data_IF_086895737545
#
_entry.id   IF_086895737545
#
_cell.length_a   1.000
_cell.length_b   1.000
_cell.length_c   1.000
_cell.angle_alpha   90.00
_cell.angle_beta   90.00
_cell.angle_gamma   90.00
#
_symmetry.space_group_name_H-M   'P 1'
#
loop_
_entity.id
_entity.type
_entity.pdbx_description
1 polymer ?
#
# COMPACT_ATOMS: atom_id res chain seq x y z
N UNK A 1 -65.41 -31.56 -30.86
CA UNK A 1 -64.22 -32.51 -31.22
C UNK A 1 -64.29 -32.14 -32.54
N UNK A 2 -62.99 -31.24 -33.21
CA UNK A 2 -62.32 -31.39 -34.31
C UNK A 2 -60.71 -30.76 -33.89
N UNK A 3 -60.07 -31.77 -34.63
CA UNK A 3 -58.69 -31.79 -34.48
C UNK A 3 -57.55 -31.56 -36.00
N UNK A 4 -57.28 -30.53 -35.92
CA UNK A 4 -56.46 -30.04 -36.76
C UNK A 4 -54.87 -31.02 -37.16
N UNK A 5 -54.25 -31.23 -38.53
CA UNK A 5 -53.15 -31.82 -38.29
C UNK A 5 -51.99 -30.79 -38.45
N UNK A 6 -51.03 -31.43 -38.01
CA UNK A 6 -49.46 -30.96 -37.79
C UNK A 6 -48.17 -31.06 -39.05
N UNK A 7 -47.82 -30.05 -39.46
CA UNK A 7 -46.72 -30.50 -40.93
C UNK A 7 -45.47 -31.26 -40.18
N UNK A 8 -45.06 -31.86 -41.26
CA UNK A 8 -43.87 -32.21 -41.84
C UNK A 8 -43.24 -31.82 -41.51
N UNK A 9 -41.42 -31.77 -40.79
CA UNK A 9 -40.08 -31.03 -41.40
C UNK A 9 -39.28 -31.70 -42.07
N UNK A 10 -38.78 -31.56 -42.73
CA UNK A 10 -37.60 -32.50 -43.90
C UNK A 10 -36.79 -32.56 -43.38
N UNK A 11 -35.79 -33.58 -43.06
CA UNK A 11 -34.42 -33.37 -42.89
C UNK A 11 -33.81 -33.72 -44.43
N UNK A 12 -32.70 -32.56 -44.82
CA UNK A 12 -31.94 -32.73 -45.55
C UNK A 12 -30.38 -33.32 -45.07
N UNK A 13 -30.31 -34.25 -46.24
CA UNK A 13 -29.01 -35.17 -45.78
C UNK A 13 -27.92 -34.25 -46.36
N UNK A 14 -26.55 -34.41 -45.19
CA UNK A 14 -24.94 -34.01 -45.80
C UNK A 14 -24.56 -35.00 -46.04
N UNK A 15 -22.95 -34.99 -46.62
CA UNK A 15 -22.76 -36.51 -47.32
C UNK A 15 -21.06 -36.47 -46.15
N UNK A 16 -20.89 -37.96 -45.77
CA UNK A 16 -19.58 -38.66 -45.99
C UNK A 16 -18.68 -38.27 -46.24
N UNK A 17 -17.28 -37.51 -45.58
CA UNK A 17 -16.16 -38.31 -46.70
C UNK A 17 -14.81 -38.46 -45.81
N UNK A 18 -14.39 -39.78 -45.76
CA UNK A 18 -13.57 -40.09 -45.06
C UNK A 18 -11.86 -40.25 -45.34
N UNK A 19 -11.15 -40.31 -44.39
CA UNK A 19 -10.13 -40.43 -44.10
C UNK A 19 -9.14 -40.24 -45.26
N UNK A 20 -8.21 -39.35 -44.71
CA UNK A 20 -6.32 -39.44 -44.78
C UNK A 20 -5.56 -39.24 -43.70
N UNK A 21 -4.57 -40.31 -43.63
CA UNK A 21 -3.82 -40.58 -42.76
C UNK A 21 -2.20 -39.93 -43.27
N UNK A 22 -1.03 -39.41 -41.90
CA UNK A 22 -0.27 -39.51 -42.09
C UNK A 22 0.72 -38.27 -42.55
N UNK A 23 1.30 -37.15 -41.86
CA UNK A 23 2.62 -37.20 -41.55
C UNK A 23 3.50 -36.56 -40.65
N UNK A 24 4.11 -36.87 -40.08
CA UNK A 24 4.36 -36.36 -38.77
C UNK A 24 5.61 -35.10 -39.10
N UNK A 25 5.66 -33.80 -39.32
CA UNK A 25 7.12 -33.48 -39.50
C UNK A 25 7.71 -32.98 -38.00
N UNK A 26 9.11 -33.45 -38.16
CA UNK A 26 9.77 -33.05 -37.57
C UNK A 26 10.22 -31.87 -37.23
N UNK A 27 10.36 -30.90 -36.45
CA UNK A 27 10.58 -29.32 -36.08
C UNK A 27 11.84 -29.71 -35.60
N UNK A 28 13.52 -28.92 -35.99
CA UNK A 28 14.74 -28.99 -35.99
C UNK A 28 14.63 -27.58 -34.98
N UNK A 29 15.10 -27.72 -33.97
CA UNK A 29 15.73 -26.97 -33.05
C UNK A 29 16.91 -26.32 -33.49
N UNK A 30 16.98 -25.25 -34.62
CA UNK A 30 18.08 -24.65 -35.12
C UNK A 30 18.57 -23.70 -33.38
N UNK A 31 19.78 -24.22 -33.36
CA UNK A 31 20.28 -23.23 -32.00
C UNK A 31 21.24 -22.17 -32.86
N UNK A 32 20.81 -20.85 -32.40
CA UNK A 32 21.45 -19.68 -33.11
C UNK A 32 22.02 -19.24 -31.40
N UNK A 33 23.54 -19.75 -31.29
CA UNK A 33 24.28 -19.01 -30.71
C UNK A 33 24.58 -17.44 -31.01
N UNK A 34 24.07 -16.72 -30.07
CA UNK A 34 24.66 -15.14 -30.14
C UNK A 34 25.64 -15.29 -29.17
N UNK A 35 26.54 -14.96 -29.02
CA UNK A 35 27.85 -14.77 -28.24
C UNK A 35 27.72 -13.02 -28.01
N UNK A 36 27.27 -12.68 -26.60
CA UNK A 36 27.29 -11.51 -26.28
C UNK A 36 28.75 -11.34 -24.65
N UNK A 37 29.38 -10.57 -25.53
CA UNK A 37 30.76 -10.51 -24.65
C UNK A 37 30.36 -9.49 -23.32
N UNK A 38 30.83 -10.18 -22.38
CA UNK A 38 30.58 -9.35 -21.02
C UNK A 38 31.48 -9.23 -20.36
N UNK A 39 32.31 -8.09 -20.43
CA UNK A 39 33.45 -7.90 -19.73
C UNK A 39 33.25 -6.39 -18.70
N UNK A 40 33.23 -6.50 -17.87
CA UNK A 40 33.53 -5.63 -16.75
C UNK A 40 32.03 -5.13 -15.92
N UNK A 41 32.56 -5.70 -14.40
CA UNK A 41 32.88 -5.43 -13.66
C UNK A 41 32.77 -6.47 -12.47
N UNK A 42 33.76 -7.03 -11.90
CA UNK A 42 34.18 -7.75 -10.82
C UNK A 42 34.16 -6.88 -9.45
N UNK A 43 33.72 -6.85 -8.56
CA UNK A 43 33.44 -6.38 -7.14
C UNK A 43 32.88 -7.72 -6.18
N UNK A 44 34.19 -8.45 -5.88
CA UNK A 44 33.87 -9.49 -4.81
C UNK A 44 32.97 -8.72 -3.70
N UNK A 45 31.57 -9.14 -3.18
CA UNK A 45 31.07 -8.32 -1.95
C UNK A 45 31.10 -9.89 -0.86
N UNK A 46 31.73 -9.38 0.13
CA UNK A 46 31.79 -10.76 1.32
C UNK A 46 30.39 -10.79 1.78
N UNK A 47 30.09 -12.29 1.74
CA UNK A 47 28.25 -12.49 2.65
C UNK A 47 28.77 -12.43 4.15
N UNK A 48 28.03 -11.79 4.79
CA UNK A 48 28.18 -11.32 6.04
C UNK A 48 26.98 -11.70 6.75
N UNK A 49 26.93 -12.88 7.65
CA UNK A 49 25.35 -13.59 8.02
C UNK A 49 25.20 -12.92 9.05
N UNK A 50 23.87 -12.36 8.86
CA UNK A 50 23.28 -11.23 10.03
C UNK A 50 22.10 -12.75 10.43
N UNK A 51 21.98 -12.35 11.85
CA UNK A 51 20.52 -13.13 12.69
C UNK A 51 19.40 -12.70 12.08
N UNK A 52 18.18 -13.79 11.84
CA UNK A 52 17.27 -13.73 12.10
C UNK A 52 16.47 -12.50 13.35
N UNK A 53 15.78 -11.55 13.05
CA UNK A 53 15.04 -10.55 13.88
C UNK A 53 13.78 -11.16 13.68
N UNK A 54 13.61 -11.23 14.90
CA UNK A 54 11.87 -11.80 15.33
C UNK A 54 10.66 -10.40 14.71
N UNK A 55 10.04 -10.89 14.45
CA UNK A 55 8.98 -10.55 13.73
C UNK A 55 7.64 -10.04 15.07
N UNK A 56 7.56 -8.47 15.21
CA UNK A 56 6.74 -8.27 16.23
C UNK A 56 5.05 -7.27 15.16
N UNK A 57 4.40 -7.93 15.34
CA UNK A 57 3.24 -7.22 15.27
C UNK A 57 3.01 -5.66 15.80
N UNK A 58 2.73 -4.55 14.96
CA UNK A 58 2.92 -3.37 15.18
C UNK A 58 1.67 -2.97 16.02
N UNK A 59 1.65 -2.88 17.34
CA UNK A 59 0.31 -1.87 18.11
C UNK A 59 0.88 -1.08 18.05
N UNK A 60 -0.03 0.64 17.90
CA UNK A 60 0.06 1.57 17.56
C UNK A 60 -0.56 2.11 19.25
N UNK A 61 0.43 1.89 20.17
CA UNK A 61 0.51 2.49 21.63
C UNK A 61 0.80 3.88 21.59
N UNK A 62 -0.22 4.81 21.56
CA UNK A 62 -0.04 6.12 22.36
C UNK A 62 -0.57 6.61 23.45
N UNK A 63 0.58 6.74 24.55
CA UNK A 63 0.36 7.00 25.89
C UNK A 63 -0.16 8.57 25.77
N UNK A 64 -1.17 8.60 26.30
CA UNK A 64 -1.37 10.02 26.80
C UNK A 64 -1.74 10.34 28.57
N UNK A 65 -1.02 11.52 28.87
CA UNK A 65 -1.68 11.91 30.04
C UNK A 65 -2.78 12.63 30.64
N UNK A 66 -3.34 12.33 31.50
CA UNK A 66 -4.43 13.16 32.36
C UNK A 66 -3.99 13.80 32.93
N UNK A 67 -4.92 15.32 32.93
CA UNK A 67 -4.67 16.91 33.36
C UNK A 67 -5.90 16.96 34.26
N UNK A 68 -6.38 16.87 35.43
CA UNK A 68 -7.66 17.64 35.71
C UNK A 68 -7.98 18.79 36.51
N UNK A 69 -8.42 19.39 35.70
CA UNK A 69 -8.94 20.80 36.14
C UNK A 69 -10.41 20.86 36.08
N UNK A 70 -10.85 21.35 37.40
CA UNK A 70 -12.65 21.32 37.23
C UNK A 70 -12.52 22.64 37.90
N UNK A 71 -13.53 23.05 36.98
CA UNK A 71 -14.23 24.14 37.15
C UNK A 71 -15.62 24.50 36.87
N UNK A 72 -16.44 24.66 37.45
CA UNK A 72 -17.99 24.55 37.58
C UNK A 72 -18.84 25.90 37.32
N UNK A 73 -18.68 26.12 36.07
CA UNK A 73 -19.62 27.41 35.68
C UNK A 73 -21.30 27.16 35.54
N UNK A 74 -22.31 26.97 35.74
CA UNK A 74 -23.91 26.39 35.48
C UNK A 74 -24.04 27.85 34.13
N UNK A 75 -23.99 27.37 33.19
CA UNK A 75 -25.38 28.07 32.35
C UNK A 75 -26.10 27.63 31.82
N UNK A 76 -27.68 27.49 31.84
CA UNK A 76 -28.81 26.68 31.36
C UNK A 76 -29.04 27.30 30.02
N UNK A 77 -28.48 26.90 29.09
CA UNK A 77 -28.89 26.98 27.51
C UNK A 77 -29.26 25.54 26.94
N UNK A 78 -30.24 25.03 26.53
CA UNK A 78 -30.77 24.32 25.99
C UNK A 78 -30.32 24.44 24.29
N UNK A 79 -29.27 24.27 24.19
CA UNK A 79 -29.22 24.24 22.93
C UNK A 79 -28.72 22.61 22.39
N UNK A 80 -29.40 21.56 21.73
CA UNK A 80 -28.78 20.25 21.88
C UNK A 80 -26.99 20.13 20.67
N UNK A 81 -26.43 19.88 22.19
CA UNK A 81 -25.76 19.59 21.61
C UNK A 81 -24.84 18.40 21.26
N UNK A 82 -25.02 18.35 20.15
CA UNK A 82 -24.84 17.36 19.18
C UNK A 82 -23.28 16.61 19.71
N UNK A 83 -23.11 15.98 20.62
CA UNK A 83 -21.93 15.70 21.40
C UNK A 83 -21.15 15.01 20.28
N UNK A 84 -20.04 15.44 19.72
CA UNK A 84 -19.28 15.07 18.99
C UNK A 84 -18.89 13.55 19.71
N UNK A 85 -18.88 12.13 19.05
CA UNK A 85 -18.25 10.89 19.73
C UNK A 85 -17.10 11.20 19.89
N UNK A 86 -17.02 10.89 21.46
CA UNK A 86 -15.26 10.48 22.21
C UNK A 86 -14.41 10.11 21.20
N UNK A 87 -13.15 10.60 20.80
CA UNK A 87 -12.10 9.68 20.61
C UNK A 87 -11.86 8.40 20.95
N UNK A 88 -12.36 8.33 22.29
CA UNK A 88 -12.23 6.84 22.61
C UNK A 88 -13.58 6.02 22.39
N UNK A 89 -14.49 6.46 22.05
CA UNK A 89 -16.06 5.62 21.35
C UNK A 89 -14.81 5.20 20.16
N UNK A 90 -14.78 6.23 19.17
CA UNK A 90 -14.60 6.16 17.61
C UNK A 90 -13.39 4.71 17.83
N UNK A 91 -12.03 4.83 18.81
CA UNK A 91 -11.15 3.94 19.16
C UNK A 91 -12.06 2.01 19.08
N UNK A 92 -12.97 2.36 19.97
CA UNK A 92 -13.38 1.04 20.44
C UNK A 92 -14.33 0.70 19.74
N UNK A 93 -14.92 1.40 18.69
CA UNK A 93 -15.92 1.11 17.43
C UNK A 93 -14.99 0.45 16.21
N UNK A 94 -13.89 0.69 16.34
CA UNK A 94 -13.21 0.39 15.24
C UNK A 94 -12.46 -0.85 15.93
N UNK A 95 -12.33 -0.78 16.70
CA UNK A 95 -11.87 -2.64 17.28
C UNK A 95 -12.85 -3.57 17.56
N UNK A 96 -14.44 -2.99 18.34
CA UNK A 96 -14.86 -4.16 17.73
C UNK A 96 -14.93 -4.32 16.33
N UNK A 97 -15.10 -3.76 15.19
CA UNK A 97 -14.91 -3.53 13.70
C UNK A 97 -14.55 -4.89 13.71
N UNK A 98 -12.76 -4.67 13.80
CA UNK A 98 -11.81 -5.22 13.50
C UNK A 98 -11.51 -6.82 14.17
N UNK A 99 -12.30 -6.89 15.50
CA UNK A 99 -12.30 -8.38 16.11
C UNK A 99 -13.94 -8.91 15.29
N UNK A 100 -14.73 -8.32 14.86
CA UNK A 100 -15.80 -9.12 14.01
C UNK A 100 -15.21 -9.41 12.69
N UNK A 101 -14.43 -9.01 12.20
CA UNK A 101 -13.83 -8.95 10.72
C UNK A 101 -13.01 -10.27 10.63
N UNK A 102 -12.52 -10.15 11.90
CA UNK A 102 -11.19 -11.30 11.74
C UNK A 102 -11.56 -12.46 12.16
N UNK A 103 -12.52 -12.75 13.03
CA UNK A 103 -13.60 -13.73 13.20
C UNK A 103 -13.80 -14.34 11.93
N UNK A 104 -14.66 -13.61 11.21
CA UNK A 104 -15.15 -13.85 9.89
C UNK A 104 -14.21 -14.52 8.66
N UNK A 105 -13.02 -13.75 8.44
CA UNK A 105 -12.50 -13.75 6.98
C UNK A 105 -10.57 -14.35 7.91
N UNK A 106 -10.20 -15.11 7.38
CA UNK A 106 -8.84 -15.19 7.46
C UNK A 106 -7.74 -13.91 7.17
N UNK A 107 -6.80 -14.03 7.73
CA UNK A 107 -6.07 -12.72 7.20
C UNK A 107 -4.76 -12.83 7.68
N UNK A 108 -3.53 -11.96 6.86
CA UNK A 108 -1.87 -12.15 7.32
C UNK A 108 -1.76 -13.83 6.93
N UNK A 109 -1.34 -14.37 7.74
CA UNK A 109 -0.44 -16.10 7.32
C UNK A 109 -1.44 -16.85 7.74
N UNK A 110 -2.62 -16.85 8.35
CA UNK A 110 -3.97 -17.82 7.73
C UNK A 110 -4.43 -17.12 6.85
N UNK A 111 -4.55 -16.51 6.07
CA UNK A 111 -5.37 -16.60 4.90
C UNK A 111 -3.87 -17.30 3.71
N UNK A 112 -2.46 -17.17 4.12
CA UNK A 112 -1.77 -18.03 3.42
C UNK A 112 -1.92 -19.77 3.29
N UNK A 113 -2.38 -19.68 5.00
CA UNK A 113 -2.18 -21.33 4.83
C UNK A 113 -3.38 -21.73 4.76
N UNK A 114 -4.88 -21.08 4.51
CA UNK A 114 -5.96 -21.49 4.60
C UNK A 114 -5.89 -21.78 2.85
N UNK A 115 -5.11 -21.02 1.80
CA UNK A 115 -5.19 -20.95 0.64
C UNK A 115 -4.31 -22.43 0.55
N UNK A 116 -3.21 -22.56 0.58
CA UNK A 116 -2.57 -23.57 0.46
C UNK A 116 -3.35 -24.95 1.14
N UNK A 117 -4.11 -24.71 1.67
CA UNK A 117 -5.00 -25.87 2.44
C UNK A 117 -6.31 -26.18 1.28
N UNK A 118 -6.84 -25.21 0.72
CA UNK A 118 -7.64 -25.24 -0.28
C UNK A 118 -7.09 -25.88 -1.45
N UNK A 119 -6.18 -25.44 -2.12
CA UNK A 119 -5.56 -26.15 -3.19
C UNK A 119 -5.26 -27.54 -2.31
N UNK A 120 -4.52 -28.13 -1.40
CA UNK A 120 -4.54 -29.24 -1.07
C UNK A 120 -6.03 -30.08 -1.39
N UNK A 121 -7.06 -29.58 -0.31
CA UNK A 121 -8.67 -29.92 -0.83
C UNK A 121 -9.00 -30.25 -2.07
N UNK A 122 -8.61 -29.29 -2.31
CA UNK A 122 -9.11 -29.98 -3.84
C UNK A 122 -8.50 -30.74 -4.98
N UNK A 123 -7.27 -31.16 -4.37
CA UNK A 123 -6.41 -32.31 -5.33
C UNK A 123 -7.10 -33.20 -4.65
N UNK A 124 -7.55 -33.41 -3.31
CA UNK A 124 -8.26 -34.42 -2.92
C UNK A 124 -9.26 -35.01 -3.12
N UNK A 125 -9.86 -34.13 -3.31
CA UNK A 125 -11.31 -34.05 -4.13
C UNK A 125 -11.29 -34.76 -5.07
N UNK A 126 -10.51 -34.50 -6.29
CA UNK A 126 -10.47 -35.18 -7.28
C UNK A 126 -10.12 -36.34 -7.38
N UNK A 127 -9.24 -37.08 -6.12
CA UNK A 127 -8.64 -38.30 -6.02
C UNK A 127 -9.94 -39.27 -5.54
N UNK A 128 -10.73 -38.62 -4.70
CA UNK A 128 -12.05 -38.86 -3.86
C UNK A 128 -12.86 -39.44 -5.24
N UNK A 129 -13.32 -38.24 -5.89
CA UNK A 129 -14.35 -38.69 -7.03
C UNK A 129 -13.97 -39.65 -8.24
N UNK A 130 -12.37 -39.40 -8.33
CA UNK A 130 -11.84 -40.83 -9.22
C UNK A 130 -12.17 -42.46 -8.87
N UNK A 131 -12.16 -42.60 -7.14
CA UNK A 131 -12.19 -43.58 -6.43
C UNK A 131 -13.74 -44.03 -6.11
N UNK A 132 -14.36 -42.78 -6.73
CA UNK A 132 -16.32 -42.90 -6.14
C UNK A 132 -16.53 -43.08 -4.58
N UNK A 133 -15.42 -42.57 -3.57
CA UNK A 133 -16.20 -42.03 -2.22
C UNK A 133 -16.87 -41.19 -1.57
N UNK A 134 -18.33 -41.25 -2.41
CA UNK A 134 -19.17 -40.92 -1.94
C UNK A 134 -19.36 -39.55 -0.64
N UNK A 135 -18.65 -40.48 0.66
CA UNK A 135 -18.80 -39.78 2.06
C UNK A 135 -17.64 -38.69 2.04
N UNK A 136 -16.52 -39.39 1.36
CA UNK A 136 -15.20 -38.63 1.30
C UNK A 136 -15.27 -37.35 0.55
N UNK A 137 -16.07 -37.58 -0.85
CA UNK A 137 -16.93 -36.33 -1.43
C UNK A 137 -17.49 -34.81 -0.84
N UNK A 138 -18.21 -35.50 -0.18
CA UNK A 138 -19.31 -34.79 0.29
C UNK A 138 -18.89 -33.92 1.59
N UNK A 139 -17.52 -34.86 2.14
CA UNK A 139 -16.93 -34.26 3.38
C UNK A 139 -15.94 -33.15 2.86
N UNK A 140 -15.35 -33.43 1.78
CA UNK A 140 -14.18 -32.63 1.32
C UNK A 140 -14.75 -31.47 0.61
N UNK A 141 -16.01 -31.32 -0.51
CA UNK A 141 -16.73 -30.19 -0.64
C UNK A 141 -16.97 -29.23 0.42
N UNK A 142 -17.82 -29.91 1.81
CA UNK A 142 -18.24 -29.18 3.11
C UNK A 142 -16.98 -28.08 3.34
N UNK A 143 -15.33 -28.56 3.23
CA UNK A 143 -14.54 -28.33 3.91
C UNK A 143 -13.88 -27.16 3.20
N UNK A 144 -14.03 -27.37 1.85
CA UNK A 144 -13.38 -26.53 0.70
C UNK A 144 -14.56 -25.37 0.78
N UNK A 145 -16.05 -25.54 0.82
CA UNK A 145 -17.12 -24.17 0.97
C UNK A 145 -16.59 -23.66 1.97
N UNK A 146 -16.33 -24.02 3.26
CA UNK A 146 -16.31 -23.51 4.72
C UNK A 146 -14.71 -22.71 4.65
N UNK A 147 -14.06 -23.32 3.91
CA UNK A 147 -12.60 -21.87 3.45
C UNK A 147 -12.77 -21.19 2.55
N UNK A 148 -13.12 -21.60 1.56
CA UNK A 148 -14.01 -20.07 0.64
C UNK A 148 -14.58 -19.67 1.06
N UNK A 149 -15.78 -19.63 2.12
CA UNK A 149 -16.34 -18.69 2.98
C UNK A 149 -15.46 -17.69 3.91
N UNK A 150 -14.18 -18.21 4.25
CA UNK A 150 -13.45 -17.85 5.12
C UNK A 150 -12.23 -16.67 4.46
N UNK A 151 -11.96 -17.37 3.00
CA UNK A 151 -11.30 -15.94 1.89
C UNK A 151 -11.66 -15.09 1.54
N UNK A 152 -11.69 -13.97 1.94
CA UNK A 152 -12.13 -12.88 1.39
C UNK A 152 -11.91 -12.14 0.37
N UNK A 153 -11.33 -12.71 0.14
CA UNK A 153 -10.97 -12.91 -2.05
C UNK A 153 -11.91 -13.50 -2.58
N UNK A 154 -12.34 -13.90 -2.73
CA UNK A 154 -13.30 -15.27 -3.01
C UNK A 154 -14.78 -14.65 -2.13
N UNK A 155 -14.57 -14.32 -1.47
CA UNK A 155 -16.27 -13.90 -0.41
C UNK A 155 -16.40 -12.22 -1.56
N UNK A 156 -15.35 -11.61 -1.51
CA UNK A 156 -15.31 -10.23 -2.57
C UNK A 156 -15.74 -10.62 -3.88
N UNK A 157 -14.72 -11.64 -4.48
CA UNK A 157 -15.48 -11.81 -5.99
C UNK A 157 -17.22 -12.46 -5.90
N UNK A 158 -17.34 -13.10 -4.88
CA UNK A 158 -18.83 -14.05 -4.99
C UNK A 158 -19.68 -12.78 -4.86
N UNK A 159 -19.42 -11.68 -3.60
CA UNK A 159 -20.50 -10.94 -3.33
C UNK A 159 -20.41 -10.01 -5.03
N UNK A 160 -19.79 -9.60 -5.28
CA UNK A 160 -20.21 -8.89 -6.46
C UNK A 160 -20.56 -9.64 -7.82
N UNK A 161 -20.41 -11.02 -8.16
CA UNK A 161 -21.03 -11.57 -8.91
C UNK A 161 -22.87 -11.55 -8.40
N UNK A 162 -23.26 -11.96 -7.26
CA UNK A 162 -24.48 -12.03 -6.41
C UNK A 162 -24.77 -10.82 -6.59
N UNK A 163 -24.50 -9.33 -6.61
CA UNK A 163 -25.03 -7.91 -7.00
C UNK A 163 -25.31 -7.72 -8.19
N UNK A 164 -24.53 -8.22 -9.35
CA UNK A 164 -24.73 -8.09 -10.70
C UNK A 164 -26.09 -9.11 -11.16
N UNK A 165 -25.79 -10.33 -10.46
CA UNK A 165 -26.87 -11.15 -11.01
C UNK A 165 -28.38 -11.00 -10.43
N UNK A 166 -28.32 -10.48 -9.05
CA UNK A 166 -29.19 -9.36 -8.50
C UNK A 166 -29.94 -8.65 -9.50
N UNK A 167 -29.34 -7.45 -9.74
CA UNK A 167 -29.27 -6.32 -10.79
C UNK A 167 -30.12 -6.70 -11.94
N UNK A 168 -29.69 -7.81 -12.64
CA UNK A 168 -30.17 -9.07 -13.81
C UNK A 168 -31.34 -9.82 -13.65
N UNK A 169 -32.18 -9.81 -12.31
CA UNK A 169 -33.34 -10.52 -12.79
C UNK A 169 -34.30 -10.00 -12.77
N UNK A 170 -34.91 -10.76 -13.91
CA UNK A 170 -36.01 -10.07 -14.50
C UNK A 170 -37.32 -10.17 -13.10
N UNK A 171 -37.49 -11.65 -12.56
CA UNK A 171 -38.50 -12.00 -12.42
C UNK A 171 -38.98 -12.03 -10.96
N UNK A 172 -37.84 -11.28 -10.23
CA UNK A 172 -37.36 -10.58 -8.79
C UNK A 172 -38.63 -9.32 -8.86
N UNK A 173 -39.50 -9.13 -7.81
CA UNK A 173 -39.68 -7.60 -7.14
C UNK A 173 -38.67 -6.86 -6.77
N UNK A 174 -38.93 -5.55 -6.97
CA UNK A 174 -37.84 -4.82 -6.63
C UNK A 174 -37.24 -4.93 -5.34
N UNK A 175 -37.82 -4.95 -4.36
CA UNK A 175 -37.64 -5.29 -2.88
C UNK A 175 -36.63 -6.19 -2.75
N UNK A 176 -36.83 -7.78 -3.27
CA UNK A 176 -36.26 -8.65 -3.19
C UNK A 176 -34.55 -8.50 -3.92
N UNK A 177 -34.72 -7.55 -5.29
CA UNK A 177 -33.37 -7.16 -5.59
C UNK A 177 -32.90 -6.43 -4.71
N UNK A 178 -33.41 -5.78 -4.12
CA UNK A 178 -32.72 -4.09 -3.24
C UNK A 178 -32.21 -5.04 -1.87
N UNK A 179 -32.99 -5.87 -1.24
CA UNK A 179 -32.38 -6.56 0.11
C UNK A 179 -31.49 -7.49 -0.23
N UNK A 180 -31.31 -8.19 -1.58
CA UNK A 180 -30.00 -9.22 -2.09
C UNK A 180 -29.21 -8.28 -2.45
N UNK A 181 -29.45 -6.95 -2.79
CA UNK A 181 -28.02 -6.16 -3.30
C UNK A 181 -27.51 -5.48 -2.05
N UNK A 182 -28.01 -5.21 -1.01
CA UNK A 182 -27.48 -4.65 0.01
C UNK A 182 -27.29 -5.47 0.99
N UNK A 183 -27.78 -6.85 0.93
CA UNK A 183 -26.76 -8.15 2.24
C UNK A 183 -25.58 -8.12 1.06
N UNK A 184 -25.05 -8.46 0.02
CA UNK A 184 -24.34 -8.80 -1.18
C UNK A 184 -23.80 -7.82 -0.35
N UNK A 185 -23.75 -6.13 -0.67
CA UNK A 185 -23.43 -5.23 -0.42
C UNK A 185 -22.53 -4.83 1.02
N UNK A 186 -23.29 -5.57 1.88
CA UNK A 186 -22.29 -5.54 3.05
C UNK A 186 -21.28 -6.78 3.02
N UNK A 187 -21.66 -7.96 2.43
CA UNK A 187 -20.74 -8.69 2.26
C UNK A 187 -19.22 -8.49 1.54
N UNK A 188 -19.48 -7.29 0.70
CA UNK A 188 -18.63 -7.13 0.00
C UNK A 188 -17.61 -5.98 0.39
N UNK A 189 -18.10 -4.81 1.10
CA UNK A 189 -17.40 -4.52 1.93
C UNK A 189 -16.68 -5.04 3.21
N UNK A 190 -17.49 -5.87 3.74
CA UNK A 190 -16.82 -6.41 4.62
C UNK A 190 -15.39 -7.01 4.55
N UNK A 191 -15.42 -7.68 3.47
CA UNK A 191 -14.39 -8.77 2.46
C UNK A 191 -13.61 -7.58 2.43
N UNK A 192 -13.89 -6.42 1.45
CA UNK A 192 -12.84 -5.27 1.19
C UNK A 192 -11.96 -4.96 2.16
N UNK A 193 -12.70 -4.52 3.04
CA UNK A 193 -11.60 -3.97 4.21
C UNK A 193 -11.04 -4.88 4.91
N UNK A 194 -10.46 -5.85 4.75
CA UNK A 194 -9.95 -6.86 5.29
C UNK A 194 -8.43 -7.17 4.12
N UNK A 195 -9.27 -7.14 2.90
CA UNK A 195 -8.14 -7.05 1.82
C UNK A 195 -6.83 -6.45 2.02
N UNK A 196 -5.64 -6.79 1.52
CA UNK A 196 -4.68 -6.22 1.48
C UNK A 196 -4.76 -5.09 0.23
N UNK A 197 -4.97 -5.65 -0.93
CA UNK A 197 -4.62 -4.25 -1.55
C UNK A 197 -5.93 -3.02 -1.71
N UNK A 198 -6.61 -2.83 -0.25
CA UNK A 198 -7.18 -1.74 -0.01
C UNK A 198 -6.48 -1.22 1.61
N UNK A 199 -5.71 -1.71 1.82
CA UNK A 199 -5.34 -1.44 3.23
C UNK A 199 -3.87 -0.03 2.90
N UNK A 200 -3.44 0.31 1.80
CA UNK A 200 -2.30 1.07 1.13
C UNK A 200 -2.74 2.27 1.66
N UNK A 201 -3.84 2.90 2.28
CA UNK A 201 -4.29 4.31 2.36
C UNK A 201 -3.74 5.29 2.86
N UNK A 202 -3.27 6.61 2.51
CA UNK A 202 -2.38 7.20 3.25
C UNK A 202 -0.60 7.49 2.71
N UNK A 203 0.01 8.35 3.27
CA UNK A 203 1.75 8.51 2.60
C UNK A 203 2.48 7.10 2.28
N UNK A 204 3.01 7.30 1.22
CA UNK A 204 3.97 6.70 0.51
C UNK A 204 5.28 7.06 -0.40
N UNK A 205 6.13 7.03 -0.16
CA UNK A 205 7.71 7.42 -0.46
C UNK A 205 8.22 5.98 -1.82
N UNK A 206 8.82 7.15 -2.27
CA UNK A 206 8.95 6.23 -3.99
C UNK A 206 10.23 7.08 -4.51
N UNK A 207 11.39 6.22 -4.97
CA UNK A 207 12.53 6.90 -6.45
C UNK A 207 11.81 7.02 -7.32
N UNK A 208 11.62 7.89 -8.28
CA UNK A 208 11.04 8.44 -9.43
C UNK A 208 12.74 8.72 -10.43
N UNK A 209 13.98 8.38 -9.69
CA UNK A 209 15.06 8.78 -10.37
C UNK A 209 15.82 9.70 -11.03
N UNK A 210 16.96 9.78 -11.22
CA UNK A 210 17.63 10.69 -11.90
C UNK A 210 17.95 11.78 -10.94
N UNK A 211 17.06 12.66 -11.49
CA UNK A 211 17.13 14.12 -11.36
C UNK A 211 15.46 14.69 -10.49
N UNK A 212 14.53 13.60 -10.34
CA UNK A 212 13.46 13.84 -9.54
C UNK A 212 13.72 13.14 -8.34
N UNK A 213 14.85 12.19 -8.01
CA UNK A 213 14.62 12.04 -6.51
C UNK A 213 13.06 11.06 -5.88
N UNK A 214 13.39 10.65 -4.91
CA UNK A 214 12.48 10.81 -4.06
C UNK A 214 11.11 11.65 -3.89
N UNK A 215 9.93 11.11 -3.88
CA UNK A 215 9.03 11.50 -4.10
C UNK A 215 7.36 10.97 -3.11
N UNK A 216 6.91 11.83 -2.38
CA UNK A 216 6.26 11.28 -1.58
C UNK A 216 4.46 11.71 -2.36
N UNK A 217 3.87 10.61 -1.77
CA UNK A 217 2.96 10.27 -2.65
C UNK A 217 1.63 9.46 -1.46
N UNK A 218 0.50 10.44 -1.93
CA UNK A 218 -0.55 9.97 -0.95
C UNK A 218 -1.94 9.03 -1.83
N UNK A 219 -2.19 8.10 -0.91
CA UNK A 219 -2.84 7.00 -1.79
C UNK A 219 -4.57 7.37 -0.97
N UNK A 220 -5.10 7.06 -2.02
CA UNK A 220 -6.35 7.21 -1.59
C UNK A 220 -7.55 6.02 -2.63
N UNK A 221 -8.95 5.98 -2.17
CA UNK A 221 -10.06 5.09 -3.05
C UNK A 221 -10.80 5.82 -3.36
N UNK A 222 -11.59 5.50 -4.54
CA UNK A 222 -12.98 5.94 -5.45
C UNK A 222 -13.25 4.29 -5.78
N UNK A 223 -14.27 3.74 -4.98
CA UNK A 223 -14.42 2.65 -5.27
C UNK A 223 -13.56 1.56 -4.94
N UNK A 224 -13.42 0.63 -6.38
CA UNK A 224 -12.56 -0.12 -6.43
C UNK A 224 -11.01 0.61 -7.32
N UNK A 225 -10.90 1.82 -7.96
CA UNK A 225 -10.22 2.16 -8.06
C UNK A 225 -8.86 2.78 -6.71
N UNK A 226 -7.53 2.59 -6.82
CA UNK A 226 -6.51 3.16 -6.16
C UNK A 226 -6.13 4.70 -7.03
N UNK A 227 -5.76 5.62 -6.77
CA UNK A 227 -5.64 7.01 -7.03
C UNK A 227 -4.29 7.51 -5.74
N UNK A 228 -3.06 7.46 -6.69
CA UNK A 228 -2.01 7.74 -6.24
C UNK A 228 -1.88 9.73 -6.07
N UNK A 229 -1.67 10.07 -5.69
CA UNK A 229 -1.69 11.70 -6.05
C UNK A 229 -0.01 12.35 -5.22
N UNK A 230 0.97 13.43 -6.25
CA UNK A 230 1.41 13.78 -6.13
C UNK A 230 1.67 14.80 -4.58
N UNK A 231 2.39 14.36 -3.16
CA UNK A 231 2.51 15.26 -2.21
C UNK A 231 4.12 16.30 -2.79
N UNK A 232 4.86 16.06 -2.84
CA UNK A 232 5.97 16.64 -3.49
C UNK A 232 6.16 17.61 -4.57
N UNK A 233 5.74 16.59 -5.49
CA UNK A 233 5.54 16.98 -6.85
C UNK A 233 7.04 16.60 -8.17
N UNK A 234 7.36 16.67 -9.16
CA UNK A 234 8.48 17.28 -10.18
C UNK A 234 8.11 18.49 -10.52
N UNK A 235 9.42 18.65 -11.75
CA UNK A 235 9.00 19.34 -13.00
C UNK A 235 8.10 18.52 -13.94
N UNK A 236 8.01 17.47 -14.04
CA UNK A 236 6.74 16.85 -15.18
C UNK A 236 5.50 16.69 -13.96
N UNK A 237 5.89 15.52 -13.32
CA UNK A 237 4.01 15.80 -12.69
C UNK A 237 4.31 16.25 -11.51
N UNK A 238 3.78 17.67 -11.25
CA UNK A 238 3.67 18.43 -10.38
C UNK A 238 3.24 18.36 -8.96
N UNK A 239 3.05 19.11 -7.82
CA UNK A 239 2.22 18.31 -6.59
C UNK A 239 0.49 19.03 -6.82
N UNK A 240 0.23 17.56 -6.51
CA UNK A 240 -1.34 18.02 -6.52
C UNK A 240 -1.60 17.12 -7.11
N UNK A 241 -1.06 16.47 -8.53
CA UNK A 241 -1.09 15.72 -9.58
C UNK A 241 -1.52 14.47 -9.34
N UNK A 242 -2.29 13.36 -9.95
CA UNK A 242 -2.66 11.89 -9.69
C UNK A 242 -1.20 11.37 -10.66
N UNK A 243 -0.29 10.73 -10.06
CA UNK A 243 1.12 9.62 -10.79
C UNK A 243 0.16 8.91 -11.18
N UNK A 244 -0.55 8.13 -11.20
CA UNK A 244 -0.92 7.03 -10.90
C UNK A 244 -2.54 6.18 -10.58
N UNK A 245 -3.59 5.96 -11.36
CA UNK A 245 -4.39 4.80 -10.79
C UNK A 245 -4.17 3.78 -11.18
N UNK A 246 -4.88 2.34 -10.14
CA UNK A 246 -5.01 1.15 -10.21
C UNK A 246 -6.39 0.57 -10.34
N UNK A 247 -6.68 -0.25 -10.65
CA UNK A 247 -7.80 -1.04 -11.12
C UNK A 247 -7.80 -2.00 -10.24
N UNK A 248 -8.06 -2.13 -8.50
CA UNK A 248 -8.38 -3.36 -7.80
C UNK A 248 -9.41 -4.14 -8.16
N UNK A 249 -10.49 -4.03 -9.21
CA UNK A 249 -11.03 -5.33 -9.35
C UNK A 249 -10.65 -6.80 -9.50
N UNK A 250 -11.10 -7.46 -8.99
CA UNK A 250 -10.77 -9.19 -9.10
C UNK A 250 -10.25 -9.64 -10.31
N UNK A 251 -9.19 -9.48 -10.51
CA UNK A 251 -9.14 -9.95 -12.19
C UNK A 251 -8.07 -11.37 -11.37
N UNK A 252 -7.51 -11.99 -12.71
CA UNK A 252 -6.47 -12.81 -13.17
C UNK A 252 -5.21 -12.04 -13.18
N UNK A 253 -4.44 -12.46 -12.24
CA UNK A 253 -2.64 -11.89 -12.77
C UNK A 253 -2.39 -12.20 -14.17
N UNK A 254 -2.64 -13.53 -14.63
CA UNK A 254 -2.11 -13.93 -15.48
C UNK A 254 -2.57 -13.63 -16.93
N UNK A 255 -3.81 -12.59 -17.02
CA UNK A 255 -4.04 -11.93 -18.26
C UNK A 255 -3.25 -10.21 -18.55
N UNK A 256 -2.51 -10.32 -17.33
CA UNK A 256 -1.89 -8.89 -17.49
C UNK A 256 -0.25 -9.10 -18.27
N UNK A 257 -0.26 -8.44 -18.84
CA UNK A 257 1.38 -8.58 -20.02
C UNK A 257 2.52 -8.92 -18.97
N UNK A 258 3.12 -9.86 -19.03
CA UNK A 258 4.39 -10.36 -18.23
C UNK A 258 5.37 -9.33 -17.92
N UNK A 259 5.92 -8.53 -16.79
CA UNK A 259 6.68 -7.44 -16.08
C UNK A 259 8.11 -8.88 -15.62
N UNK A 260 9.24 -8.73 -16.68
CA UNK A 260 10.39 -8.42 -16.02
C UNK A 260 10.83 -7.58 -15.17
N UNK A 261 10.71 -8.27 -13.38
CA UNK A 261 10.85 -7.56 -12.28
C UNK A 261 12.31 -7.60 -12.50
N UNK A 262 12.59 -6.26 -12.52
CA UNK A 262 14.62 -6.04 -12.11
C UNK A 262 14.71 -6.59 -11.04
N UNK A 263 14.35 -7.46 -9.81
CA UNK A 263 15.02 -8.26 -8.89
C UNK A 263 14.69 -9.89 -9.08
N UNK A 264 15.07 -10.49 -9.62
CA UNK A 264 15.35 -11.38 -9.77
C UNK A 264 15.20 -12.80 -8.35
N UNK A 265 15.36 -11.83 -7.06
CA UNK A 265 15.73 -12.72 -6.19
C UNK A 265 14.01 -13.14 -5.70
N UNK A 266 13.00 -12.61 -5.72
CA UNK A 266 11.79 -13.20 -5.51
C UNK A 266 10.95 -14.04 -6.51
N UNK A 267 11.12 -14.97 -6.35
CA UNK A 267 10.15 -16.32 -6.66
C UNK A 267 8.64 -16.03 -6.04
N UNK A 268 8.46 -15.80 -6.88
CA UNK A 268 6.13 -16.08 -6.10
C UNK A 268 5.58 -15.17 -6.84
N UNK A 269 4.12 -15.63 -7.15
CA UNK A 269 3.39 -14.92 -7.74
C UNK A 269 2.72 -13.54 -6.71
N UNK A 270 3.16 -12.48 -7.50
CA UNK A 270 2.71 -11.66 -7.11
C UNK A 270 1.36 -11.07 -7.63
N UNK A 271 0.48 -10.52 -6.58
CA UNK A 271 -0.41 -9.51 -6.77
C UNK A 271 -0.33 -8.55 -8.01
N UNK A 272 -1.11 -8.96 -8.97
CA UNK A 272 -0.80 -7.96 -10.36
C UNK A 272 -2.43 -6.87 -10.47
N UNK A 273 -2.10 -5.68 -10.70
CA UNK A 273 -3.12 -5.11 -11.11
C UNK A 273 -3.45 -4.53 -12.37
N UNK A 274 -4.26 -3.51 -13.05
CA UNK A 274 -3.98 -3.05 -14.71
C UNK A 274 -4.04 -1.48 -13.96
N UNK A 275 -3.35 -0.92 -14.12
CA UNK A 275 -3.54 1.04 -13.71
C UNK A 275 -2.55 1.96 -15.19
N UNK A 276 -2.96 3.01 -14.53
CA UNK A 276 -2.85 4.13 -15.79
C UNK A 276 -1.45 5.12 -14.91
N UNK A 277 -0.51 5.44 -15.66
CA UNK A 277 0.24 5.94 -15.10
C UNK A 277 0.55 7.31 -15.46
N UNK A 278 0.70 8.77 -15.27
CA UNK A 278 0.78 10.13 -15.88
C UNK A 278 1.92 10.22 -16.24
N UNK A 279 1.87 10.62 -17.44
CA UNK A 279 3.62 10.89 -17.74
C UNK A 279 3.31 12.34 -18.73
N UNK A 280 4.41 13.34 -18.53
CA UNK A 280 4.19 14.12 -19.57
C UNK A 280 5.89 14.52 -19.65
N UNK A 281 6.10 16.03 -20.27
CA UNK A 281 7.07 16.74 -20.78
C UNK A 281 8.03 17.48 -19.41
N UNK A 282 8.71 18.22 -19.54
CA UNK A 282 8.98 19.25 -18.70
C UNK A 282 7.87 20.55 -18.61
N UNK A 283 7.75 20.72 -16.91
CA UNK A 283 6.53 21.91 -17.14
C UNK A 283 5.39 21.60 -17.33
N UNK A 284 5.01 20.16 -17.00
CA UNK A 284 3.50 19.25 -17.04
C UNK A 284 3.35 19.39 -18.19
N UNK A 285 3.90 19.47 -19.49
CA UNK A 285 2.76 19.88 -20.77
C UNK A 285 2.98 18.55 -21.29
N UNK A 286 2.44 18.33 -22.32
CA UNK A 286 1.24 16.87 -22.98
C UNK A 286 1.45 16.41 -21.92
N UNK A 287 0.34 16.16 -21.07
CA UNK A 287 0.71 15.25 -20.21
C UNK A 287 -0.48 14.68 -20.55
N UNK A 288 -0.06 12.87 -20.32
CA UNK A 288 -1.04 12.09 -20.83
C UNK A 288 -0.80 10.66 -20.05
N UNK A 289 -1.80 9.58 -19.55
CA UNK A 289 -1.91 8.61 -18.88
C UNK A 289 -1.52 7.42 -19.68
N UNK A 290 -0.46 6.77 -19.55
CA UNK A 290 0.07 5.62 -20.27
C UNK A 290 0.04 4.28 -19.52
N UNK A 291 -0.33 3.44 -20.00
CA UNK A 291 -0.65 1.81 -19.45
C UNK A 291 0.86 1.67 -18.35
N UNK A 292 -0.16 1.01 -17.33
CA UNK A 292 1.08 0.62 -16.24
C UNK A 292 0.50 -0.36 -15.58
N UNK A 293 1.07 -0.91 -14.92
CA UNK A 293 0.69 -2.02 -13.54
C UNK A 293 1.43 -1.77 -12.11
N UNK A 294 0.34 -2.47 -11.18
CA UNK A 294 0.47 -2.30 -9.83
C UNK A 294 0.85 -3.35 -9.49
N UNK A 295 2.08 -3.16 -8.27
CA UNK A 295 2.52 -4.77 -8.22
C UNK A 295 2.55 -4.91 -6.50
N UNK A 296 1.84 -5.38 -6.24
CA UNK A 296 2.09 -5.73 -4.56
C UNK A 296 2.86 -6.72 -3.98
N UNK A 297 3.13 -6.50 -2.83
CA UNK A 297 4.00 -6.99 -1.97
C UNK A 297 3.46 -6.85 -0.58
N UNK A 298 3.88 -7.64 0.20
CA UNK A 298 3.08 -7.63 1.90
C UNK A 298 3.35 -6.28 2.43
N UNK A 299 4.26 -5.27 2.83
CA UNK A 299 4.08 -3.86 3.24
C UNK A 299 4.43 -2.61 2.46
N UNK A 300 4.85 -3.33 1.05
CA UNK A 300 5.11 -2.22 -0.23
C UNK A 300 4.49 -2.66 -1.62
N UNK A 301 4.19 -1.67 -2.50
CA UNK A 301 4.18 -2.17 -3.34
C UNK A 301 4.65 -1.52 -4.68
N UNK A 302 4.54 -1.59 -5.76
CA UNK A 302 5.63 -0.80 -6.73
C UNK A 302 4.53 -0.42 -7.81
N UNK A 303 4.71 0.69 -9.03
CA UNK A 303 4.06 0.77 -10.02
C UNK A 303 4.79 1.07 -11.41
N UNK A 304 4.25 -0.04 -12.36
CA UNK A 304 5.58 -0.06 -13.63
C UNK A 304 4.76 0.45 -14.64
N UNK A 305 5.63 1.33 -15.37
CA UNK A 305 4.74 2.40 -16.39
C UNK A 305 5.67 1.55 -17.61
N UNK A 306 4.44 1.25 -18.42
CA UNK A 306 5.08 -0.30 -19.39
C UNK A 306 5.91 0.44 -20.64
N UNK A 307 5.23 1.41 -21.20
CA UNK A 307 6.00 2.13 -22.24
C UNK A 307 7.51 3.02 -21.80
N UNK A 308 7.79 3.21 -20.62
CA UNK A 308 8.93 3.72 -20.46
C UNK A 308 10.05 2.37 -19.79
N UNK A 309 9.32 1.43 -19.53
CA UNK A 309 9.91 0.55 -18.49
C UNK A 309 10.48 1.09 -16.89
N UNK A 310 9.68 2.40 -16.76
CA UNK A 310 10.14 3.07 -15.29
C UNK A 310 9.49 2.02 -14.62
N UNK A 311 10.28 1.93 -13.28
CA UNK A 311 9.50 0.85 -12.06
C UNK A 311 10.03 1.96 -10.85
N UNK A 312 8.77 2.29 -10.08
CA UNK A 312 9.37 2.52 -9.20
C UNK A 312 8.51 1.64 -8.04
N UNK A 313 9.28 1.52 -6.56
CA UNK A 313 9.07 0.70 -5.67
C UNK A 313 8.42 2.02 -4.50
N UNK A 314 7.29 1.50 -3.71
CA UNK A 314 7.15 2.85 -3.11
C UNK A 314 6.90 1.59 -0.93
N UNK A 315 6.83 2.27 -0.63
CA UNK A 315 7.40 2.23 0.95
C UNK A 315 6.53 3.21 1.78
N UNK A 316 6.67 2.55 3.54
CA UNK A 316 5.71 3.56 4.16
C UNK A 316 7.28 4.77 4.59
N UNK A 317 6.94 6.23 4.37
CA UNK A 317 7.72 7.08 5.13
C UNK A 317 7.86 6.61 6.90
N UNK A 318 9.42 7.38 7.49
CA UNK A 318 9.53 7.96 8.34
C UNK A 318 8.72 9.12 8.83
N UNK A 319 8.12 9.20 9.75
CA UNK A 319 7.91 10.78 10.66
C UNK A 319 8.78 11.95 9.63
N UNK A 320 10.13 11.26 10.14
CA UNK A 320 11.35 12.36 10.13
C UNK A 320 11.35 12.15 8.37
N UNK A 321 10.95 11.58 7.54
CA UNK A 321 11.35 11.37 5.94
C UNK A 321 10.77 12.35 5.87
N UNK A 322 9.02 11.79 6.16
CA UNK A 322 7.94 12.74 5.93
C UNK A 322 8.11 14.46 5.79
N UNK A 323 8.40 15.03 7.31
CA UNK A 323 8.55 15.88 7.53
C UNK A 323 10.06 16.96 6.64
N UNK A 324 10.78 16.02 6.28
CA UNK A 324 12.10 16.49 5.41
C UNK A 324 11.48 16.95 3.68
N UNK A 325 10.58 15.66 3.35
CA UNK A 325 10.01 15.56 2.01
C UNK A 325 9.19 17.34 2.11
N UNK A 326 7.86 16.90 3.00
CA UNK A 326 7.11 18.08 2.78
C UNK A 326 7.45 19.36 2.93
N UNK A 327 8.90 19.51 4.20
CA UNK A 327 9.63 20.87 3.71
C UNK A 327 10.63 21.42 2.78
N UNK A 328 10.96 20.44 2.07
CA UNK A 328 11.36 21.01 0.81
C UNK A 328 10.75 21.19 -0.25
N UNK A 329 9.17 20.95 -0.34
CA UNK A 329 7.92 21.29 -1.10
C UNK A 329 7.43 22.37 -0.42
N UNK A 330 7.79 23.28 0.14
CA UNK A 330 7.13 24.35 0.72
C UNK A 330 7.68 25.64 0.21
N UNK A 331 6.81 26.49 -1.31
CA UNK A 331 7.69 27.24 -2.12
C UNK A 331 8.18 28.28 -0.96
N UNK A 332 9.58 28.92 -1.42
CA UNK A 332 9.66 30.11 -1.05
C UNK A 332 9.09 31.07 -0.69
N UNK A 333 8.01 31.29 -1.68
CA UNK A 333 6.97 31.92 -1.41
C UNK A 333 6.08 31.43 -0.40
N UNK A 334 5.56 30.36 -0.23
CA UNK A 334 5.14 29.97 1.04
C UNK A 334 5.66 30.02 2.51
N UNK A 335 6.95 30.01 2.37
CA UNK A 335 7.54 30.37 3.58
C UNK A 335 7.89 31.47 4.04
N UNK A 336 7.60 32.29 2.99
CA UNK A 336 7.91 34.36 2.84
C UNK A 336 6.02 34.38 3.54
N UNK A 337 4.97 34.09 3.39
CA UNK A 337 3.82 34.04 3.70
C UNK A 337 3.48 32.93 4.87
N UNK A 338 3.96 32.43 5.22
CA UNK A 338 4.07 31.96 6.55
C UNK A 338 4.56 32.75 7.74
N UNK A 339 5.40 33.29 7.36
CA UNK A 339 7.25 33.85 8.14
C UNK A 339 5.64 35.72 8.10
N UNK A 340 5.39 35.85 7.35
CA UNK A 340 4.58 37.53 7.36
C UNK A 340 2.95 37.15 8.14
N UNK A 341 2.20 35.40 8.18
CA UNK A 341 1.06 35.52 8.65
C UNK A 341 1.61 35.23 10.85
N UNK A 342 2.91 34.61 10.72
CA UNK A 342 3.72 34.85 12.02
C UNK A 342 4.04 36.20 12.37
N UNK A 343 4.26 37.09 12.09
CA UNK A 343 4.78 38.16 12.23
C UNK A 343 3.25 38.90 12.01
N UNK A 344 2.67 39.10 11.39
CA UNK A 344 1.00 39.57 11.69
C UNK A 344 0.43 38.95 12.58
N UNK A 345 0.42 37.57 13.22
CA UNK A 345 -0.03 37.74 14.20
C UNK A 345 0.22 37.65 15.92
N UNK A 346 1.72 38.05 15.75
CA UNK A 346 2.74 38.59 16.89
C UNK A 346 2.32 40.08 17.27
N UNK A 347 2.27 40.70 16.09
CA UNK A 347 1.43 42.27 16.16
C UNK A 347 0.21 42.12 16.27
N UNK A 348 -0.60 41.27 16.15
CA UNK A 348 -2.27 41.52 16.42
C UNK A 348 -2.16 41.26 17.55
N UNK A 349 -1.34 40.29 18.18
CA UNK A 349 -1.32 40.10 19.70
C UNK A 349 -1.86 41.55 20.85
N UNK A 350 -3.16 41.92 21.00
CA UNK A 350 -3.33 43.00 21.93
C UNK A 350 -2.12 42.75 23.52
N UNK A 351 -1.72 44.20 23.93
CA UNK A 351 -0.70 44.09 24.95
C UNK A 351 -0.89 43.33 25.81
N UNK A 352 -2.31 43.40 26.14
CA UNK A 352 -3.19 42.23 26.86
C UNK A 352 -2.64 41.22 26.89
N UNK A 353 -3.20 40.62 25.77
CA UNK A 353 -2.60 38.88 25.99
C UNK A 353 -1.38 38.70 25.72
N UNK A 354 -0.15 39.59 25.37
CA UNK A 354 1.34 39.35 25.91
C UNK A 354 1.38 39.67 27.10
N UNK A 355 1.05 41.00 27.91
CA UNK A 355 0.49 41.05 29.52
C UNK A 355 0.59 39.85 30.06
N UNK A 356 -1.13 38.81 29.76
CA UNK A 356 -1.10 37.80 30.05
C UNK A 356 -0.43 36.23 30.07
N UNK A 357 0.48 36.21 29.14
CA UNK A 357 1.15 35.50 28.94
C UNK A 357 2.48 35.55 29.70
N UNK A 358 3.23 36.87 29.76
CA UNK A 358 4.22 36.79 30.66
C UNK A 358 3.50 36.36 32.50
N UNK A 359 2.51 36.90 32.72
CA UNK A 359 2.21 36.46 34.08
C UNK A 359 1.94 35.24 34.22
N UNK A 360 2.10 34.30 33.46
CA UNK A 360 1.46 32.47 33.68
C UNK A 360 2.98 32.00 32.78
N UNK A 361 4.31 32.69 33.49
CA UNK A 361 5.69 31.97 33.32
C UNK A 361 5.64 30.38 33.52
N UNK A 362 5.58 30.45 34.83
CA UNK A 362 6.15 29.19 35.46
C UNK A 362 5.23 27.69 35.27
N UNK A 363 4.43 27.45 34.48
CA UNK A 363 3.70 25.98 34.51
C UNK A 363 3.60 25.70 32.48
N UNK A 364 4.29 26.78 31.66
CA UNK A 364 3.91 26.01 30.56
C UNK A 364 5.12 25.75 29.66
N UNK A 365 5.73 24.79 29.81
CA UNK A 365 5.89 23.55 28.64
C UNK A 365 6.13 24.50 27.27
N UNK A 366 7.33 25.08 26.93
CA UNK A 366 7.31 25.70 25.35
C UNK A 366 6.65 25.29 24.35
N UNK A 367 5.31 25.59 23.86
CA UNK A 367 4.86 24.52 22.44
C UNK A 367 5.53 24.82 21.40
N UNK A 368 6.63 25.92 21.01
CA UNK A 368 7.23 25.62 19.81
C UNK A 368 8.39 26.20 20.37
N UNK A 369 9.35 25.60 20.47
CA UNK A 369 10.93 25.95 19.77
C UNK A 369 10.88 25.87 18.20
N UNK A 370 11.35 27.06 17.92
CA UNK A 370 11.46 27.83 16.81
C UNK A 370 12.41 26.28 15.76
N UNK A 371 11.74 25.38 15.15
CA UNK A 371 12.37 24.49 14.02
C UNK A 371 13.52 25.06 13.24
N UNK A 372 14.57 24.89 13.83
CA UNK A 372 15.60 25.41 12.97
C UNK A 372 15.62 25.55 11.90
N UNK A 373 15.83 26.79 10.87
CA UNK A 373 15.97 26.50 9.39
C UNK A 373 17.07 25.67 8.91
N UNK A 374 17.52 24.93 7.63
CA UNK A 374 17.81 24.40 6.96
C UNK A 374 19.45 24.82 7.34
N UNK A 375 19.58 26.71 7.06
CA UNK A 375 20.63 26.80 6.87
C UNK A 375 21.59 27.12 8.62
N UNK A 376 20.56 26.76 9.75
CA UNK A 376 20.56 27.42 11.52
C UNK A 376 21.13 25.71 11.18
N UNK A 377 20.88 24.71 10.84
CA UNK A 377 21.31 23.45 10.84
C UNK A 377 22.65 22.80 10.24
N UNK A 378 22.85 23.99 9.37
CA UNK A 378 24.17 23.62 8.40
C UNK A 378 25.25 24.25 8.61
N UNK A 379 24.85 25.71 9.21
CA UNK A 379 25.18 26.12 10.43
C UNK A 379 25.67 25.77 11.89
N UNK A 380 25.16 25.04 12.04
CA UNK A 380 24.87 24.36 13.71
C UNK A 380 26.42 22.39 13.71
N UNK A 381 25.74 21.96 12.32
CA UNK A 381 27.02 21.01 11.79
C UNK A 381 27.95 22.10 11.22
N UNK A 382 28.13 22.80 11.07
CA UNK A 382 29.68 23.62 10.54
C UNK A 382 30.00 23.86 11.55
N UNK A 383 29.63 24.56 13.04
CA UNK A 383 30.23 25.08 14.17
C UNK A 383 30.53 23.78 14.93
N UNK A 384 29.51 22.63 15.22
CA UNK A 384 30.13 21.06 15.29
C UNK A 384 31.19 20.64 14.81
N UNK A 385 31.35 20.18 13.14
CA UNK A 385 32.51 20.07 12.52
C UNK A 385 33.96 21.21 13.28
N UNK A 386 33.70 22.12 13.29
CA UNK A 386 34.59 23.56 13.66
C UNK A 386 35.32 23.47 14.74
N UNK A 387 34.48 23.02 15.97
CA UNK A 387 34.64 22.92 17.16
C UNK A 387 35.14 21.23 17.72
N UNK A 388 34.73 20.68 16.72
CA UNK A 388 35.25 19.22 16.75
C UNK A 388 36.92 18.96 15.86
N UNK A 389 36.90 20.17 14.96
CA UNK A 389 38.54 20.03 14.49
C UNK A 389 39.49 20.18 15.07
N UNK A 390 39.01 21.46 16.77
CA UNK A 390 39.61 21.17 18.28
C UNK A 390 39.47 20.38 18.37
N UNK A 391 39.02 19.39 18.70
CA UNK A 391 38.19 18.26 19.92
C UNK A 391 39.17 16.58 19.81
N UNK A 392 39.48 16.93 18.33
CA UNK A 392 40.23 15.79 17.51
C UNK A 392 41.28 15.48 17.51
N UNK A 393 42.33 16.53 17.27
CA UNK A 393 43.39 17.30 17.15
C UNK A 393 43.88 16.90 18.93
N UNK A 394 43.44 17.46 19.82
CA UNK A 394 43.42 17.01 21.17
C UNK A 394 43.06 15.77 21.51
N UNK A 395 42.29 14.81 21.29
CA UNK A 395 42.17 13.88 21.85
C UNK A 395 42.73 12.81 21.05
N UNK A 396 43.27 13.05 19.68
CA UNK A 396 44.28 12.21 18.81
C UNK A 396 45.71 12.30 19.39
N UNK A 397 46.14 13.56 19.96
CA UNK A 397 47.28 13.88 20.95
C UNK A 397 47.12 12.93 22.32
N UNK A 398 46.46 13.00 23.13
CA UNK A 398 46.57 12.25 23.90
C UNK A 398 46.38 10.89 23.85
N UNK A 399 45.61 10.34 22.43
CA UNK A 399 45.78 8.65 22.25
C UNK A 399 47.18 8.11 22.16
N UNK A 400 47.76 9.33 21.22
CA UNK A 400 48.77 8.88 20.60
C UNK A 400 50.00 9.26 21.93
N UNK A 401 50.04 9.52 22.99
CA UNK A 401 51.29 9.79 24.21
C UNK A 401 50.74 8.46 24.82
N UNK A 402 49.11 7.98 25.10
CA UNK A 402 48.95 6.87 25.62
C UNK A 402 49.46 5.44 25.19
N UNK A 403 49.70 5.65 23.44
CA UNK A 403 50.12 4.14 22.83
C UNK A 403 52.17 4.45 22.68
N UNK A 404 52.44 5.70 23.10
CA UNK A 404 53.93 6.05 22.83
C UNK A 404 54.31 5.31 24.50
N UNK A 405 53.56 5.68 25.83
CA UNK A 405 53.29 5.02 26.99
C UNK A 405 53.33 3.76 26.97
N UNK A 406 52.29 2.97 26.29
CA UNK A 406 52.42 2.14 26.51
C UNK A 406 53.41 0.85 25.98
N UNK A 407 53.90 1.36 25.22
CA UNK A 407 54.89 0.87 24.29
C UNK A 407 56.46 1.19 24.65
N UNK A 408 56.40 2.49 25.47
CA UNK A 408 57.95 2.71 26.14
C UNK A 408 58.11 1.83 27.62
N UNK A 409 57.30 1.69 27.58
CA UNK A 409 57.15 0.83 29.07
C UNK A 409 57.52 -0.65 29.01
N UNK A 410 58.22 -0.80 27.91
CA UNK A 410 58.95 -2.78 27.72
C UNK A 410 60.55 -2.11 28.48
N UNK A 411 60.96 -1.28 29.19
CA UNK A 411 62.38 -1.84 30.12
C UNK A 411 62.42 -1.81 31.39
N UNK A 412 61.67 -2.95 32.09
CA UNK A 412 62.27 -3.66 32.92
C UNK A 412 61.83 -5.33 33.46
#
# INVERSE_FOLDING_TARGET
MRALPLPLLLWSSMPNVATAFSTLSKKTVVSTAVSFDTSWLSHSAVVKTVPSAQQHPWRCSTTLYASSGKDQHHHNNNDDEMTSPSMNDVRKARLAKESSSSKRFALGEELKSLREDLVSLRHNLEWAKALKDEMRIQSLEKAIKNGQNRDPNFMYKKALRLIAEARKMKDASEEEKEALIEKWSAVASAAREVLPEFSMEGLWVGNYGGSHGTQLINITYSGDEMIATKCTGDNNVPRGEVTFTANLEPRNSSDLPPIQLISEHRKGEFRRFPGKGQVSRRGFKDHRYVEGQLILFENQFSFVWIPTKHHVLFHRPSPEMTLKLLRNTISKEDEIENMRDHISKCFNMDLSTAIARQQHAASIDEPLRRIPLQEDLEEAERRIKEANRGNIFYQMSKWRDYIDQVLDNKKL
#
